data_IF_552269907184
#
_entry.id   IF_552269907184
#
_cell.length_a   1.000
_cell.length_b   1.000
_cell.length_c   1.000
_cell.angle_alpha   90.00
_cell.angle_beta   90.00
_cell.angle_gamma   90.00
#
_symmetry.space_group_name_H-M   'P 1'
#
loop_
_entity.id
_entity.type
_entity.pdbx_description
1 polymer ?
#
# COMPACT_ATOMS: atom_id res chain seq x y z
N UNK A 1 -3.38 34.58 24.78
CA UNK A 1 -2.62 34.34 23.53
C UNK A 1 -2.38 33.41 22.98
N UNK A 2 -1.27 33.47 23.80
CA UNK A 2 0.09 32.64 23.62
C UNK A 2 -0.10 31.27 24.12
N UNK A 3 -1.24 31.30 25.28
CA UNK A 3 -1.26 29.72 25.94
C UNK A 3 -2.31 29.32 24.65
N UNK A 4 -3.75 29.76 24.61
CA UNK A 4 -4.33 29.34 23.72
C UNK A 4 -3.60 28.51 22.41
N UNK A 5 -2.92 29.03 21.72
CA UNK A 5 -2.21 28.20 20.86
C UNK A 5 -0.69 27.56 20.62
N UNK A 6 -1.15 27.35 21.89
CA UNK A 6 0.13 26.63 22.56
C UNK A 6 -1.09 25.04 23.22
N UNK A 7 -1.98 25.68 23.67
CA UNK A 7 -2.96 24.47 24.01
C UNK A 7 -3.41 23.69 22.52
N UNK A 8 -3.70 24.56 21.38
CA UNK A 8 -4.03 24.45 20.07
C UNK A 8 -3.36 23.28 19.73
N UNK A 9 -2.05 23.68 19.69
CA UNK A 9 -1.07 22.83 18.64
C UNK A 9 -0.38 21.43 19.78
N UNK A 10 -0.50 21.69 21.25
CA UNK A 10 -0.18 20.26 21.93
C UNK A 10 -1.69 19.35 21.80
N UNK A 11 -2.64 19.85 21.46
CA UNK A 11 -3.94 18.64 21.27
C UNK A 11 -3.51 18.12 20.25
N UNK A 12 -3.37 18.99 18.80
CA UNK A 12 -3.37 18.47 17.33
C UNK A 12 -2.05 17.54 18.03
N UNK A 13 -0.88 17.35 18.40
CA UNK A 13 0.40 16.78 18.74
C UNK A 13 -0.41 15.48 19.62
N UNK A 14 -1.38 15.86 20.34
CA UNK A 14 -1.72 14.48 21.50
C UNK A 14 -2.81 13.95 20.29
N UNK A 15 -3.83 14.57 19.57
CA UNK A 15 -4.51 13.44 18.68
C UNK A 15 -3.81 12.68 17.75
N UNK A 16 -2.33 13.38 17.10
CA UNK A 16 -1.56 12.53 16.25
C UNK A 16 -0.59 11.70 16.70
N UNK A 17 -0.64 11.48 18.54
CA UNK A 17 0.53 10.37 19.20
C UNK A 17 -0.43 8.72 19.39
N UNK A 18 -0.74 8.30 18.29
CA UNK A 18 -0.88 7.08 18.65
C UNK A 18 0.38 6.70 17.82
N UNK A 19 0.61 5.50 18.42
CA UNK A 19 1.85 4.61 17.65
C UNK A 19 1.45 4.09 16.20
N UNK A 20 2.13 4.27 15.24
CA UNK A 20 1.36 4.16 13.76
C UNK A 20 1.79 2.70 14.00
N UNK A 21 0.88 1.34 13.81
CA UNK A 21 0.69 0.43 13.41
C UNK A 21 0.78 0.50 11.90
N UNK A 22 1.48 1.07 10.94
CA UNK A 22 1.25 1.45 9.35
C UNK A 22 2.72 0.49 8.89
N UNK A 23 1.77 -0.19 8.00
CA UNK A 23 2.81 -0.85 6.68
C UNK A 23 3.76 0.67 6.38
N UNK A 24 5.62 -0.45 6.10
CA UNK A 24 5.72 0.91 5.16
C UNK A 24 5.45 1.33 3.77
N UNK A 25 5.05 2.27 3.62
CA UNK A 25 4.38 2.60 2.18
C UNK A 25 5.63 2.73 0.97
N UNK A 26 5.42 1.65 -0.28
CA UNK A 26 6.04 2.26 -1.65
C UNK A 26 4.78 2.33 -2.60
N UNK A 27 5.05 3.39 -3.31
CA UNK A 27 4.02 3.80 -4.21
C UNK A 27 4.47 3.99 -5.40
N UNK A 28 3.68 3.11 -6.45
CA UNK A 28 4.24 3.47 -7.80
C UNK A 28 4.00 4.63 -8.44
N UNK A 29 5.07 4.79 -8.99
CA UNK A 29 5.09 6.06 -9.62
C UNK A 29 5.56 5.81 -11.05
N UNK A 30 5.76 4.40 -11.61
CA UNK A 30 5.76 4.35 -13.08
C UNK A 30 5.58 2.98 -12.78
N UNK A 31 5.28 2.34 -14.30
CA UNK A 31 4.59 0.89 -14.64
C UNK A 31 5.59 0.17 -13.95
N UNK A 32 4.93 -1.27 -13.16
CA UNK A 32 5.79 -2.07 -12.32
C UNK A 32 6.41 -3.09 -13.04
N UNK A 33 6.31 -2.99 -14.62
CA UNK A 33 6.94 -4.24 -15.29
C UNK A 33 8.06 -5.04 -14.28
N UNK A 34 8.12 -6.12 -15.20
CA UNK A 34 8.98 -7.36 -14.67
C UNK A 34 10.56 -6.93 -14.79
N UNK A 35 11.02 -6.07 -15.58
CA UNK A 35 12.41 -5.78 -15.33
C UNK A 35 12.74 -4.39 -15.00
N UNK A 36 11.22 -3.98 -14.16
CA UNK A 36 11.55 -2.46 -12.86
C UNK A 36 10.48 -2.54 -12.31
N UNK A 37 10.82 -3.99 -11.13
CA UNK A 37 9.78 -4.34 -10.34
C UNK A 37 9.59 -3.25 -9.43
N UNK A 38 8.72 -2.82 -7.98
CA UNK A 38 8.89 -2.85 -7.34
C UNK A 38 9.86 -3.56 -6.08
N UNK A 39 10.30 -2.75 -4.97
CA UNK A 39 11.72 -3.84 -4.52
C UNK A 39 10.63 -3.67 -3.04
N UNK A 40 11.07 -4.72 -2.64
CA UNK A 40 10.29 -5.19 -1.35
C UNK A 40 11.79 -4.94 -0.19
N UNK A 41 12.61 -3.81 0.56
CA UNK A 41 13.88 -4.13 0.82
C UNK A 41 14.13 -5.42 1.99
N UNK A 42 12.62 -5.94 2.61
CA UNK A 42 12.46 -6.65 4.12
C UNK A 42 11.45 -7.43 3.60
N UNK A 43 10.85 -8.25 3.37
CA UNK A 43 10.03 -8.73 2.98
C UNK A 43 9.62 -9.55 4.28
N UNK A 44 9.87 -9.41 5.37
CA UNK A 44 9.26 -9.90 6.76
C UNK A 44 9.06 -8.56 8.01
N UNK A 45 9.51 -7.22 6.65
CA UNK A 45 9.01 -6.06 7.63
C UNK A 45 7.53 -5.73 6.76
N UNK A 46 6.08 -5.27 7.31
CA UNK A 46 5.14 -5.53 6.72
C UNK A 46 5.45 -3.94 5.80
N UNK A 47 5.45 -4.02 4.77
CA UNK A 47 5.29 -3.01 3.47
C UNK A 47 3.80 -3.32 3.03
N UNK A 48 3.30 -1.81 2.40
CA UNK A 48 2.68 -1.89 1.29
C UNK A 48 2.85 -1.49 0.34
N UNK A 49 2.44 -2.28 -0.96
CA UNK A 49 2.86 -1.46 -2.39
C UNK A 49 1.78 -0.82 -3.05
N UNK A 50 1.47 0.47 -2.70
CA UNK A 50 0.21 0.92 -3.76
C UNK A 50 0.13 0.52 -5.10
N UNK A 51 -0.53 0.26 -6.12
CA UNK A 51 -0.28 -0.06 -7.13
C UNK A 51 -1.59 0.47 -8.20
N UNK A 52 -1.77 0.56 -9.10
CA UNK A 52 -3.23 0.70 -10.20
C UNK A 52 -2.67 0.02 -11.33
N UNK A 53 -3.21 -0.95 -11.82
CA UNK A 53 -3.22 -1.64 -12.96
C UNK A 53 -4.35 -0.99 -13.91
N UNK A 54 -3.39 -0.07 -15.23
CA UNK A 54 -4.10 0.65 -15.42
C UNK A 54 -5.65 0.39 -16.87
N UNK A 55 -4.83 -1.20 -17.29
CA UNK A 55 -5.45 -1.93 -17.79
C UNK A 55 -5.69 -3.31 -17.91
N UNK A 56 -6.41 -4.14 -18.61
CA UNK A 56 -6.51 -5.74 -18.14
C UNK A 56 -5.22 -6.46 -18.79
N UNK A 57 -4.42 -5.76 -19.69
CA UNK A 57 -3.19 -6.27 -19.98
C UNK A 57 -2.24 -6.04 -19.27
N UNK A 58 -2.38 -5.11 -18.16
CA UNK A 58 -1.62 -4.27 -17.00
C UNK A 58 -0.93 -5.73 -16.00
N UNK A 59 0.25 -5.35 -15.90
CA UNK A 59 0.71 -6.58 -14.95
C UNK A 59 1.92 -6.30 -14.09
N UNK A 60 1.41 -5.98 -12.79
CA UNK A 60 2.54 -5.35 -11.75
C UNK A 60 2.88 -6.17 -11.03
N UNK A 61 4.81 -6.16 -10.88
CA UNK A 61 5.45 -6.85 -10.50
C UNK A 61 6.43 -6.21 -9.01
N UNK A 62 6.45 -7.33 -7.66
CA UNK A 62 7.04 -6.99 -6.77
C UNK A 62 7.98 -7.85 -6.14
N UNK A 63 9.24 -7.11 -6.38
CA UNK A 63 10.06 -8.15 -6.16
C UNK A 63 10.85 -8.47 -4.33
N UNK A 64 11.44 -9.02 -3.70
CA UNK A 64 11.81 -9.47 -2.78
C UNK A 64 13.04 -10.99 -2.60
N UNK A 65 13.99 -10.61 -2.00
CA UNK A 65 14.96 -11.20 -2.18
C UNK A 65 14.89 -12.18 -0.58
N UNK A 66 14.87 -13.33 -0.90
CA UNK A 66 14.42 -14.68 0.48
C UNK A 66 15.64 -15.93 0.65
N UNK A 67 15.18 -16.14 1.91
CA UNK A 67 16.19 -17.47 2.18
C UNK A 67 15.52 -18.28 2.14
N UNK A 68 16.16 -19.47 1.45
CA UNK A 68 15.57 -21.20 2.28
C UNK A 68 14.89 -21.20 3.69
N UNK A 69 13.47 -21.67 3.36
CA UNK A 69 13.02 -22.22 5.42
C UNK A 69 12.79 -20.71 5.88
N UNK A 70 12.84 -19.36 5.51
CA UNK A 70 12.12 -18.80 6.23
C UNK A 70 10.61 -18.58 5.64
N UNK A 71 9.71 -17.80 6.32
CA UNK A 71 8.11 -17.88 6.06
C UNK A 71 7.96 -16.50 5.30
N UNK A 72 7.39 -16.10 4.26
CA UNK A 72 6.75 -15.31 3.89
C UNK A 72 5.27 -15.04 3.65
N UNK A 73 4.67 -13.71 4.03
CA UNK A 73 3.29 -13.83 4.25
C UNK A 73 3.05 -12.65 2.62
N UNK A 74 2.00 -12.45 2.17
CA UNK A 74 1.11 -11.90 1.08
C UNK A 74 0.04 -11.57 1.66
N UNK A 75 -0.50 -10.08 1.31
CA UNK A 75 -1.96 -9.75 1.66
C UNK A 75 -2.52 -8.74 0.43
N UNK A 76 -3.29 -8.88 -0.03
CA UNK A 76 -3.95 -8.18 -1.20
C UNK A 76 -5.18 -7.51 -0.26
N UNK A 77 -5.18 -6.13 -0.91
CA UNK A 77 -6.22 -5.55 -0.19
C UNK A 77 -6.73 -4.15 -1.05
N UNK A 78 -8.36 -4.29 -1.80
CA UNK A 78 -8.75 -3.29 -2.93
C UNK A 78 -9.41 -2.19 -1.78
N UNK A 79 -9.03 -1.32 -1.61
CA UNK A 79 -9.86 0.26 -1.52
C UNK A 79 -11.23 0.30 -2.05
N UNK A 80 -11.87 0.54 -0.55
CA UNK A 80 -13.37 0.58 -1.59
C UNK A 80 -13.45 2.34 -1.71
N UNK A 81 -13.37 2.51 -3.26
CA UNK A 81 -13.29 3.68 -4.08
C UNK A 81 -14.33 3.38 -5.28
N UNK A 82 -14.35 4.78 -5.74
CA UNK A 82 -15.51 4.64 -6.92
C UNK A 82 -14.57 3.91 -8.03
N UNK A 83 -14.70 3.30 -8.98
CA UNK A 83 -14.02 2.69 -9.91
C UNK A 83 -12.91 1.43 -10.04
N UNK A 84 -13.19 1.03 -8.47
CA UNK A 84 -12.81 -0.28 -7.85
C UNK A 84 -13.75 -1.50 -7.38
N UNK A 85 -14.94 -1.14 -8.10
CA UNK A 85 -16.32 -1.78 -7.24
C UNK A 85 -16.72 -3.56 -7.86
N UNK A 86 -16.00 -3.73 -9.61
CA UNK A 86 -16.05 -4.97 -9.64
C UNK A 86 -14.49 -5.30 -9.87
N UNK A 87 -13.15 -4.78 -9.41
CA UNK A 87 -11.92 -4.66 -9.67
C UNK A 87 -11.40 -6.39 -8.86
N UNK A 88 -11.06 -7.10 -9.69
CA UNK A 88 -10.81 -8.03 -8.90
C UNK A 88 -8.99 -9.06 -9.48
N UNK A 89 -8.09 -8.53 -8.84
CA UNK A 89 -7.07 -8.82 -9.54
C UNK A 89 -6.99 -10.35 -9.39
N UNK A 90 -5.81 -10.99 -9.79
CA UNK A 90 -5.27 -12.20 -9.11
C UNK A 90 -3.99 -11.55 -8.79
N UNK A 91 -3.15 -12.85 -7.89
CA UNK A 91 -1.75 -12.61 -7.37
C UNK A 91 -1.20 -13.45 -8.14
N UNK A 92 -0.03 -13.87 -8.63
CA UNK A 92 0.80 -15.25 -8.33
C UNK A 92 2.28 -14.45 -7.90
N UNK A 93 2.68 -16.12 -7.16
CA UNK A 93 3.90 -15.51 -6.25
C UNK A 93 5.04 -16.49 -7.56
N UNK A 94 6.16 -15.83 -7.51
CA UNK A 94 6.87 -16.41 -8.72
C UNK A 94 8.30 -16.90 -8.12
N UNK A 95 9.00 -17.54 -8.42
CA UNK A 95 10.51 -17.75 -7.66
C UNK A 95 11.00 -19.31 -8.47
N UNK A 96 12.44 -19.15 -7.79
CA UNK A 96 12.72 -20.61 -8.20
C UNK A 96 12.38 -21.55 -7.49
N UNK A 97 12.62 -22.73 -7.58
CA UNK A 97 12.10 -23.76 -6.52
C UNK A 97 11.01 -24.47 -6.16
N UNK A 98 9.99 -22.94 -6.78
CA UNK A 98 8.41 -23.28 -6.64
C UNK A 98 8.21 -24.38 -7.43
N UNK A 99 7.58 -25.82 -7.28
CA UNK A 99 7.44 -26.75 -8.41
C UNK A 99 5.90 -26.53 -9.47
N UNK A 100 4.94 -25.78 -9.12
CA UNK A 100 4.23 -25.38 -9.37
C UNK A 100 4.04 -24.67 -11.06
N UNK A 101 3.69 -25.26 -12.03
CA UNK A 101 3.63 -24.25 -12.97
C UNK A 101 2.15 -23.36 -13.44
N UNK A 102 1.34 -22.54 -13.24
CA UNK A 102 0.52 -21.74 -13.03
C UNK A 102 0.86 -21.56 -14.62
N UNK A 103 -0.26 -21.59 -15.03
CA UNK A 103 -0.97 -20.95 -16.64
C UNK A 103 -1.15 -19.15 -16.24
N UNK A 104 0.05 -18.56 -17.12
CA UNK A 104 0.13 -17.07 -16.70
C UNK A 104 0.31 -16.04 -18.08
N UNK A 105 -0.82 -15.16 -18.02
CA UNK A 105 -0.86 -14.56 -19.12
C UNK A 105 0.24 -13.56 -19.80
N UNK A 106 1.31 -13.94 -18.96
CA UNK A 106 2.43 -13.30 -19.41
C UNK A 106 3.90 -14.09 -19.00
N UNK A 107 5.07 -13.89 -19.59
CA UNK A 107 6.40 -14.57 -19.16
C UNK A 107 6.99 -14.91 -18.23
N UNK A 108 7.53 -15.51 -17.50
CA UNK A 108 8.19 -15.72 -16.81
C UNK A 108 10.09 -16.76 -16.74
N UNK A 109 10.67 -16.44 -15.97
CA UNK A 109 12.14 -17.50 -16.11
C UNK A 109 11.48 -19.09 -16.45
N UNK A 110 12.42 -19.72 -17.35
CA UNK A 110 12.33 -20.68 -17.39
C UNK A 110 12.35 -21.69 -16.04
N UNK A 111 13.40 -21.07 -15.56
CA UNK A 111 13.84 -21.64 -14.17
C UNK A 111 12.74 -21.51 -13.20
N UNK A 112 11.75 -20.50 -13.03
CA UNK A 112 10.46 -20.38 -12.11
C UNK A 112 9.53 -21.08 -12.00
N UNK A 113 8.90 -21.29 -11.15
CA UNK A 113 7.37 -21.83 -10.64
C UNK A 113 6.85 -20.62 -10.50
N UNK A 114 5.27 -20.84 -10.50
CA UNK A 114 4.63 -20.09 -10.19
C UNK A 114 3.36 -20.48 -9.19
N UNK A 115 2.73 -19.74 -8.11
CA UNK A 115 1.54 -20.21 -7.45
C UNK A 115 0.37 -19.06 -7.71
N UNK A 116 -0.77 -19.49 -8.22
CA UNK A 116 -1.77 -17.90 -8.27
C UNK A 116 -2.45 -18.49 -7.80
N UNK A 117 -3.16 -17.00 -6.81
CA UNK A 117 -4.45 -16.96 -6.39
C UNK A 117 -5.21 -15.87 -6.72
N UNK A 118 -6.59 -16.96 -7.13
CA UNK A 118 -7.69 -16.18 -7.85
C UNK A 118 -8.22 -15.41 -7.04
N UNK A 119 -9.45 -14.41 -7.57
CA UNK A 119 -10.02 -13.36 -6.92
C UNK A 119 -10.80 -14.31 -5.82
N UNK A 120 -10.63 -13.82 -4.51
CA UNK A 120 -11.63 -14.35 -3.40
C UNK A 120 -12.63 -14.05 -2.28
N UNK A 121 -12.79 -14.41 -1.28
CA UNK A 121 -14.04 -13.40 -0.60
C UNK A 121 -13.40 -12.78 -0.19
N UNK A 122 -14.13 -11.50 -0.09
CA UNK A 122 -13.73 -9.98 0.45
C UNK A 122 -14.48 -9.96 1.80
N UNK A 123 -13.43 -9.51 2.73
CA UNK A 123 -14.26 -9.25 4.33
C UNK A 123 -13.54 -7.27 4.11
N UNK A 124 -14.97 -6.51 4.72
CA UNK A 124 -14.72 -5.08 4.53
C UNK A 124 -13.91 -5.08 6.05
N UNK A 125 -12.89 -3.77 5.72
CA UNK A 125 -11.87 -3.75 6.72
C UNK A 125 -11.60 -1.88 6.50
N UNK A 126 -11.59 -1.26 7.75
CA UNK A 126 -11.33 0.24 7.55
C UNK A 126 -10.18 0.06 8.96
N UNK A 127 -9.08 0.57 7.50
CA UNK A 127 -7.51 1.10 8.77
C UNK A 127 -7.46 2.57 9.05
N UNK A 128 -7.36 2.14 10.46
CA UNK A 128 -7.68 3.45 10.96
C UNK A 128 -6.49 4.38 10.81
N UNK A 129 -5.19 4.20 10.88
CA UNK A 129 -4.15 5.47 10.25
C UNK A 129 -4.22 6.22 9.14
N UNK A 130 -4.91 5.38 7.74
CA UNK A 130 -4.53 6.30 6.78
C UNK A 130 -6.54 6.57 6.53
N UNK A 131 -6.99 5.97 7.73
CA UNK A 131 -8.28 5.93 7.55
C UNK A 131 -9.28 6.08 6.16
N UNK A 132 -8.65 4.48 5.95
CA UNK A 132 -8.98 4.21 4.30
C UNK A 132 -9.56 3.06 4.48
N UNK A 133 -10.90 2.44 4.06
CA UNK A 133 -12.00 1.14 3.69
C UNK A 133 -11.69 0.44 2.56
N UNK A 134 -10.92 -0.60 2.87
CA UNK A 134 -10.49 -1.84 1.77
C UNK A 134 -11.56 -3.00 1.93
N UNK A 135 -11.32 -3.93 0.85
CA UNK A 135 -11.44 -4.72 1.18
C UNK A 135 -10.43 -5.99 0.99
N UNK A 136 -10.36 -6.65 2.28
CA UNK A 136 -9.35 -7.84 2.32
C UNK A 136 -9.43 -9.09 1.20
N UNK A 137 -8.93 -9.09 0.50
CA UNK A 137 -9.23 -9.92 -0.87
C UNK A 137 -8.46 -11.50 -0.38
N UNK A 138 -7.38 -11.61 -1.09
CA UNK A 138 -6.34 -12.80 -1.19
C UNK A 138 -5.32 -12.93 0.02
N UNK A 139 -4.61 -13.75 0.90
CA UNK A 139 -3.65 -13.81 1.14
C UNK A 139 -2.68 -15.22 1.11
N UNK A 140 -1.58 -15.29 1.36
CA UNK A 140 -0.94 -16.89 1.67
C UNK A 140 -0.28 -16.49 2.54
N UNK A 141 0.61 -17.32 3.18
CA UNK A 141 1.68 -17.61 4.04
C UNK A 141 1.90 -19.17 3.31
N UNK A 142 3.84 -19.32 3.39
CA UNK A 142 4.73 -19.85 3.33
C UNK A 142 5.55 -20.33 3.52
N UNK A 143 6.50 -20.53 2.87
CA UNK A 143 7.83 -20.67 3.35
C UNK A 143 8.86 -20.65 1.76
N UNK A 144 9.78 -20.38 1.98
CA UNK A 144 10.58 -20.31 0.84
C UNK A 144 11.49 -21.15 0.24
N UNK A 145 11.15 -22.30 -0.88
CA UNK A 145 11.36 -23.29 -1.44
C UNK A 145 13.00 -23.36 -1.55
N UNK A 146 13.56 -21.92 -1.92
CA UNK A 146 14.84 -21.87 -2.22
C UNK A 146 15.34 -20.47 -1.87
N UNK A 147 16.76 -20.59 -1.67
CA UNK A 147 17.05 -18.97 -1.65
C UNK A 147 17.16 -18.37 -2.46
N UNK A 148 16.73 -17.21 -2.87
CA UNK A 148 16.85 -16.17 -4.54
C UNK A 148 15.82 -15.41 -4.51
N UNK A 149 15.98 -15.00 -5.16
CA UNK A 149 15.12 -13.54 -5.69
C UNK A 149 12.93 -14.10 -6.04
N UNK A 150 12.06 -13.58 -5.81
CA UNK A 150 11.01 -13.56 -5.36
C UNK A 150 10.04 -12.21 -6.13
N UNK A 151 8.81 -12.97 -7.10
CA UNK A 151 8.17 -11.92 -7.66
C UNK A 151 6.85 -12.10 -7.32
N UNK A 152 6.20 -11.44 -6.37
CA UNK A 152 4.93 -11.39 -6.79
C UNK A 152 3.82 -10.30 -7.69
N UNK A 153 3.22 -10.80 -8.15
CA UNK A 153 2.40 -10.34 -10.09
C UNK A 153 1.38 -10.19 -9.47
N UNK A 154 0.74 -8.63 -9.91
CA UNK A 154 -0.80 -8.48 -9.68
C UNK A 154 -1.08 -7.85 -11.01
N UNK A 155 -2.54 -8.60 -11.27
CA UNK A 155 -2.41 -9.01 -12.63
C UNK A 155 -4.65 -9.07 -12.91
N UNK A 156 -5.54 -8.88 -13.97
CA UNK A 156 -6.75 -8.77 -13.99
C UNK A 156 -6.91 -9.17 -15.18
N UNK A 157 -7.87 -10.42 -15.35
CA UNK A 157 -8.56 -10.34 -17.04
C UNK A 157 -9.18 -9.59 -17.19
N UNK A 158 -10.46 -8.95 -16.15
CA UNK A 158 -11.43 -7.98 -16.60
C UNK A 158 -11.28 -6.53 -17.59
N UNK A 159 -10.80 -6.35 -15.86
CA UNK A 159 -10.58 -4.51 -15.56
C UNK A 159 -9.45 -4.22 -14.90
N UNK A 160 -8.79 -3.12 -15.19
CA UNK A 160 -7.71 -2.62 -14.13
C UNK A 160 -8.37 -1.87 -12.78
N UNK A 161 -7.40 -1.39 -12.07
CA UNK A 161 -8.01 -1.02 -10.62
C UNK A 161 -6.58 -0.52 -9.80
N UNK A 162 -7.28 0.16 -8.68
CA UNK A 162 -6.29 0.41 -7.81
C UNK A 162 -6.23 -0.87 -6.59
N UNK A 163 -4.91 -1.31 -5.87
CA UNK A 163 -4.57 -1.74 -4.76
C UNK A 163 -3.50 -1.33 -3.75
N UNK A 164 -3.53 -1.88 -2.55
CA UNK A 164 -2.37 -2.10 -1.57
C UNK A 164 -2.38 -3.30 -1.80
N UNK A 165 -0.65 -3.99 -1.86
CA UNK A 165 -0.67 -5.35 -1.95
C UNK A 165 0.37 -5.15 -0.50
N UNK A 166 0.22 -5.94 0.84
CA UNK A 166 1.04 -6.22 1.65
C UNK A 166 2.40 -7.14 1.36
N UNK A 167 3.65 -7.00 2.13
CA UNK A 167 4.33 -8.13 2.10
C UNK A 167 5.13 -8.20 3.72
N UNK A 168 4.82 -8.87 3.81
CA UNK A 168 5.76 -9.43 5.26
C UNK A 168 5.03 -8.75 6.58
N UNK A 169 5.09 -9.29 7.56
CA UNK A 169 4.04 -9.33 8.94
C UNK A 169 4.70 -8.54 9.85
N UNK A 170 5.84 -8.46 10.27
CA UNK A 170 6.83 -7.97 11.33
C UNK A 170 6.57 -6.39 10.93
N UNK A 171 6.08 -5.83 11.82
CA UNK A 171 6.11 -4.30 12.18
C UNK A 171 7.69 -3.78 12.52
N UNK A 172 7.58 -2.41 12.01
CA UNK A 172 9.23 -1.86 12.78
C UNK A 172 9.13 -0.27 12.38
N UNK A 173 8.40 -0.12 13.66
CA UNK A 173 8.39 1.83 13.34
C UNK A 173 9.63 2.14 14.02
N UNK A 174 10.43 3.37 13.02
CA UNK A 174 10.88 4.51 13.35
C UNK A 174 10.79 5.62 13.61
N UNK A 175 11.52 6.72 14.24
CA UNK A 175 11.40 7.80 14.29
C UNK A 175 10.66 8.61 13.33
N UNK A 176 11.71 7.96 12.18
CA UNK A 176 11.42 8.89 10.65
C UNK A 176 10.26 8.90 10.38
N UNK A 177 9.13 7.07 10.60
CA UNK A 177 8.06 7.26 10.30
C UNK A 177 7.24 7.67 11.01
N UNK A 178 7.33 8.50 11.91
CA UNK A 178 6.45 9.25 13.10
C UNK A 178 6.67 10.43 12.52
N UNK A 179 7.55 10.55 11.98
CA UNK A 179 7.48 12.43 11.52
C UNK A 179 6.87 12.55 10.51
N UNK A 180 7.19 11.34 9.36
CA UNK A 180 6.92 11.29 7.87
C UNK A 180 5.30 11.23 8.03
N UNK A 181 4.68 10.31 8.62
CA UNK A 181 3.26 9.85 8.97
C UNK A 181 2.25 11.40 7.88
N UNK A 182 2.38 12.04 8.73
CA UNK A 182 1.16 13.41 7.92
C UNK A 182 1.26 13.43 6.56
N UNK A 183 3.05 13.61 5.82
CA UNK A 183 2.71 13.23 4.56
C UNK A 183 2.54 11.99 4.07
N UNK A 184 2.67 10.79 4.54
CA UNK A 184 2.38 9.52 4.16
C UNK A 184 1.11 9.47 4.18
N UNK A 185 0.28 9.88 4.90
CA UNK A 185 -1.09 9.95 4.95
C UNK A 185 -1.62 10.76 3.67
N UNK A 186 -1.03 11.93 3.67
CA UNK A 186 -1.75 12.47 1.99
C UNK A 186 -1.49 12.02 0.99
N UNK A 187 -0.47 10.89 1.31
CA UNK A 187 0.28 10.44 0.09
C UNK A 187 -0.65 9.20 -0.75
N UNK A 188 -1.08 8.60 0.83
CA UNK A 188 -2.35 8.02 0.47
C UNK A 188 -3.47 8.05 -0.41
N UNK A 189 -4.06 9.56 0.62
CA UNK A 189 -5.33 10.05 0.40
C UNK A 189 -5.04 10.53 -0.87
N UNK A 190 -4.31 10.87 -1.72
CA UNK A 190 -3.91 11.71 -3.08
C UNK A 190 -3.71 10.48 -3.88
N UNK A 191 -3.47 9.28 -3.58
CA UNK A 191 -3.09 8.26 -5.03
C UNK A 191 -4.51 7.42 -5.06
N UNK A 192 -5.89 7.29 -4.06
CA UNK A 192 -6.87 6.97 -4.09
C UNK A 192 -7.65 7.71 -4.25
N UNK A 193 -7.76 9.06 -4.20
CA UNK A 193 -8.84 10.31 -4.46
C UNK A 193 -8.26 11.11 -4.59
N UNK A 194 -7.05 11.51 -5.81
CA UNK A 194 -6.49 12.66 -5.93
C UNK A 194 -7.14 14.30 -5.28
N UNK A 195 -8.48 14.24 -6.34
CA UNK A 195 -9.35 15.55 -6.47
C UNK A 195 -9.80 15.66 -5.33
N UNK A 196 -10.69 15.38 -4.68
CA UNK A 196 -10.81 15.14 -2.89
C UNK A 196 -9.85 15.25 -1.88
N UNK A 197 -8.61 15.02 -2.41
CA UNK A 197 -7.56 15.26 -1.41
C UNK A 197 -7.11 16.86 -1.67
N UNK A 198 -6.54 17.44 -2.63
CA UNK A 198 -6.31 18.49 -3.14
C UNK A 198 -7.57 19.75 -2.58
N UNK A 199 -8.81 18.91 -3.04
CA UNK A 199 -10.03 19.84 -2.23
C UNK A 199 -9.98 20.54 -0.62
N UNK A 200 -10.39 19.44 -0.18
CA UNK A 200 -9.93 19.10 0.90
C UNK A 200 -8.84 19.69 2.18
N UNK A 201 -6.96 19.52 1.27
CA UNK A 201 -6.26 19.96 2.01
C UNK A 201 -6.10 21.79 1.84
N UNK A 202 -6.74 21.94 0.43
CA UNK A 202 -6.64 23.57 -0.36
C UNK A 202 -8.20 24.04 1.00
N UNK A 203 -9.26 23.93 1.46
CA UNK A 203 -10.01 24.39 2.30
C UNK A 203 -8.93 24.39 3.89
N UNK A 204 -8.44 23.51 4.37
CA UNK A 204 -8.23 23.70 5.34
C UNK A 204 -7.41 24.60 5.28
N UNK A 205 -6.44 24.80 4.23
CA UNK A 205 -5.52 25.47 4.09
C UNK A 205 -6.23 27.55 4.41
N UNK A 206 -7.18 27.45 3.35
CA UNK A 206 -8.12 28.67 3.64
C UNK A 206 -8.07 29.18 5.00
N UNK A 207 -9.28 28.03 5.75
CA UNK A 207 -9.22 28.38 6.93
C UNK A 207 -8.53 28.15 7.82
N UNK A 208 -7.14 27.64 7.45
CA UNK A 208 -6.18 28.04 8.63
C UNK A 208 -5.73 29.52 8.36
N UNK A 209 -5.26 30.39 7.34
CA UNK A 209 -5.42 31.32 7.19
C UNK A 209 -6.11 32.18 7.59
N UNK A 210 -7.49 32.21 7.50
CA UNK A 210 -8.60 33.27 7.86
C UNK A 210 -8.32 33.03 9.41
N UNK A 211 -8.22 31.87 9.95
CA UNK A 211 -8.30 31.65 11.27
C UNK A 211 -6.64 32.69 12.11
N UNK A 212 -5.62 32.69 11.34
CA UNK A 212 -4.70 33.65 11.77
C UNK A 212 -4.59 35.43 11.47
N UNK A 213 -5.56 35.55 9.98
CA UNK A 213 -5.66 36.52 9.61
C UNK A 213 -6.77 37.25 10.70
N UNK A 214 -7.92 36.45 11.43
CA UNK A 214 -8.53 36.82 12.46
C UNK A 214 -8.54 37.14 13.91
N UNK A 215 -6.82 36.30 13.81
CA UNK A 215 -6.05 36.26 15.34
C UNK A 215 -5.09 37.62 15.09
N UNK A 216 -4.88 38.13 14.38
CA UNK A 216 -3.81 39.12 13.59
C UNK A 216 -4.73 40.60 14.13
N UNK A 217 -6.08 40.27 13.55
CA UNK A 217 -6.97 41.32 13.65
C UNK A 217 -7.73 41.82 14.77
N UNK A 218 -7.15 40.79 16.00
CA UNK A 218 -7.77 41.14 17.23
C UNK A 218 -6.44 41.58 18.10
N UNK A 219 -5.25 41.94 18.02
CA UNK A 219 -3.96 42.23 18.58
C UNK A 219 -3.84 43.87 18.21
#
# INVERSE_FOLDING_TARGET
MKRKIVIFAALFIIIFSVPAYAHKPIFEGKDLIFSNPAVVPDYQISYAVYGELKTKEDVDFVKFSAKEKDTFYVEMTIPVIKGNEDFKPYIAIIGEGIKEKADLPFKIPQSYGAIVLPPGPQNYFYEKFTQTAYYRAQSIRGEIPKSGDYYVAVYSYDRGGKYALSIGEKEKIGLIDIITFPYIYLKVKYFFNPLKTVLITGIVIIILIVIIKLIKKRR
#
